data_IF_049119708593
#
_entry.id   IF_049119708593
#
_cell.length_a   1.000
_cell.length_b   1.000
_cell.length_c   1.000
_cell.angle_alpha   90.00
_cell.angle_beta   90.00
_cell.angle_gamma   90.00
#
_symmetry.space_group_name_H-M   'P 1'
#
loop_
_entity.id
_entity.type
_entity.pdbx_description
1 polymer ?
#
# COMPACT_ATOMS: atom_id res chain seq x y z
N UNK A 1 -93.12 39.41 61.87
CA UNK A 1 -92.51 39.27 60.50
C UNK A 1 -91.28 37.65 61.01
N UNK A 2 -91.99 36.61 60.81
CA UNK A 2 -91.19 35.43 60.59
C UNK A 2 -90.49 35.27 59.17
N UNK A 3 -89.25 35.27 59.92
CA UNK A 3 -88.18 34.39 58.44
C UNK A 3 -88.07 33.31 58.45
N UNK A 4 -88.00 32.72 57.82
CA UNK A 4 -87.51 31.04 57.68
C UNK A 4 -86.80 31.26 56.40
N UNK A 5 -85.31 31.06 56.40
CA UNK A 5 -83.96 30.35 56.06
C UNK A 5 -83.88 29.30 55.58
N UNK A 6 -83.75 28.98 54.37
CA UNK A 6 -83.44 28.01 53.38
C UNK A 6 -82.13 27.90 52.99
N UNK A 7 -81.56 26.95 53.86
CA UNK A 7 -79.87 27.04 52.77
C UNK A 7 -80.00 25.39 51.46
N UNK A 8 -79.98 25.38 50.31
CA UNK A 8 -80.26 24.32 49.18
C UNK A 8 -78.32 23.84 48.76
N UNK A 9 -78.10 22.91 48.82
CA UNK A 9 -76.80 22.86 48.00
C UNK A 9 -77.09 22.57 46.42
N UNK A 10 -76.61 22.99 45.56
CA UNK A 10 -76.77 22.37 44.38
C UNK A 10 -75.39 21.84 44.22
N UNK A 11 -75.72 20.30 43.86
CA UNK A 11 -74.53 19.06 43.61
C UNK A 11 -74.76 18.89 42.24
N UNK A 12 -73.32 18.86 41.66
CA UNK A 12 -73.38 18.52 39.85
C UNK A 12 -73.63 17.14 39.88
N UNK A 13 -74.69 17.51 39.06
CA UNK A 13 -75.16 15.82 38.07
C UNK A 13 -74.54 15.55 37.26
N UNK A 14 -73.45 15.94 36.71
CA UNK A 14 -72.57 15.89 35.43
C UNK A 14 -70.87 16.42 35.89
N UNK A 15 -70.09 15.26 36.86
CA UNK A 15 -68.91 15.30 36.96
C UNK A 15 -67.96 14.13 36.78
N UNK A 16 -66.44 14.96 36.21
CA UNK A 16 -65.81 13.50 35.75
C UNK A 16 -64.49 13.60 36.31
N UNK A 17 -63.98 12.73 36.41
CA UNK A 17 -62.33 12.92 36.71
C UNK A 17 -61.14 12.39 35.85
N UNK A 18 -60.40 12.48 35.74
CA UNK A 18 -59.37 11.89 34.67
C UNK A 18 -58.05 11.19 35.20
N UNK A 19 -57.14 10.57 35.32
CA UNK A 19 -55.95 10.63 36.34
C UNK A 19 -55.10 9.60 35.55
N UNK A 20 -53.68 10.00 35.39
CA UNK A 20 -52.56 9.39 35.07
C UNK A 20 -51.45 8.64 36.01
N UNK A 21 -51.47 7.17 36.01
CA UNK A 21 -50.65 6.14 36.46
C UNK A 21 -49.34 7.09 36.46
N UNK A 22 -49.09 7.75 35.06
CA UNK A 22 -47.36 8.02 35.10
C UNK A 22 -47.46 9.35 34.52
N UNK A 23 -47.06 10.62 34.77
CA UNK A 23 -47.23 12.28 34.09
C UNK A 23 -46.49 12.18 33.24
N UNK A 24 -44.75 11.34 33.30
CA UNK A 24 -43.95 11.58 32.42
C UNK A 24 -43.49 10.72 32.59
N UNK A 25 -42.86 10.09 31.04
CA UNK A 25 -42.13 8.58 30.77
C UNK A 25 -40.83 9.17 30.04
N UNK A 26 -39.65 9.02 29.95
CA UNK A 26 -38.90 8.89 29.05
C UNK A 26 -38.55 7.53 28.33
N UNK A 27 -38.07 7.92 27.15
CA UNK A 27 -38.32 6.69 26.02
C UNK A 27 -37.00 7.14 25.30
N UNK A 28 -36.54 6.36 24.27
CA UNK A 28 -35.77 6.26 23.33
C UNK A 28 -36.17 7.04 21.74
N UNK A 29 -36.00 7.82 21.41
CA UNK A 29 -36.89 8.25 19.60
C UNK A 29 -37.04 7.26 18.97
N UNK A 30 -38.20 6.73 18.81
CA UNK A 30 -38.57 5.62 17.56
C UNK A 30 -39.40 5.30 18.94
N UNK A 31 -39.30 5.14 19.76
CA UNK A 31 -39.81 3.65 20.93
C UNK A 31 -41.13 4.50 21.37
N UNK A 32 -42.13 3.22 21.61
CA UNK A 32 -43.48 4.04 22.47
C UNK A 32 -43.25 3.93 23.86
N UNK A 33 -44.11 5.28 24.58
CA UNK A 33 -44.56 5.83 25.33
C UNK A 33 -45.85 5.06 25.89
N UNK A 34 -45.76 4.31 26.83
CA UNK A 34 -47.35 3.96 26.82
C UNK A 34 -47.93 4.73 28.31
N UNK A 35 -48.69 5.74 28.43
CA UNK A 35 -49.84 6.19 29.54
C UNK A 35 -50.69 5.60 29.56
N UNK A 36 -51.03 4.67 30.65
CA UNK A 36 -52.16 4.55 31.59
C UNK A 36 -53.18 5.67 32.03
N UNK A 37 -54.52 6.19 31.41
CA UNK A 37 -55.27 6.78 32.73
C UNK A 37 -56.48 5.99 32.89
N UNK A 38 -57.03 6.85 34.07
CA UNK A 38 -58.76 6.19 34.63
C UNK A 38 -59.05 7.59 34.23
N UNK A 39 -59.81 6.87 33.31
CA UNK A 39 -61.61 8.09 33.33
C UNK A 39 -62.62 7.39 34.28
N UNK A 40 -63.22 8.28 35.10
CA UNK A 40 -64.43 8.32 36.21
C UNK A 40 -65.62 8.98 35.36
N UNK A 41 -66.57 8.52 35.56
CA UNK A 41 -68.28 9.36 35.77
C UNK A 41 -68.39 9.51 37.15
N UNK A 42 -67.90 10.51 37.65
CA UNK A 42 -68.55 11.02 38.81
C UNK A 42 -69.82 11.41 39.03
N UNK A 43 -70.44 11.49 37.95
CA UNK A 43 -71.88 12.42 38.06
C UNK A 43 -72.94 11.38 38.42
N UNK A 44 -74.02 11.69 38.82
CA UNK A 44 -75.24 10.93 38.70
C UNK A 44 -76.21 10.28 37.41
N UNK A 45 -75.58 10.87 36.22
CA UNK A 45 -75.78 9.95 35.23
C UNK A 45 -75.08 9.58 34.28
N UNK A 46 -75.17 9.07 33.49
CA UNK A 46 -74.88 7.92 32.08
C UNK A 46 -74.62 9.35 30.77
N UNK A 47 -73.03 9.43 30.44
CA UNK A 47 -72.73 10.28 29.84
C UNK A 47 -71.43 9.81 29.06
N UNK A 48 -71.46 9.99 27.93
CA UNK A 48 -70.49 10.10 26.84
C UNK A 48 -69.39 11.14 26.96
N UNK A 49 -68.15 10.50 26.94
CA UNK A 49 -66.80 11.66 26.70
C UNK A 49 -66.16 11.86 25.59
N UNK A 50 -66.15 12.72 24.85
CA UNK A 50 -65.00 12.64 23.34
C UNK A 50 -63.53 13.01 24.31
N UNK A 51 -62.52 12.08 22.90
CA UNK A 51 -61.05 12.02 24.01
C UNK A 51 -60.66 12.37 22.89
N UNK A 52 -59.25 13.44 23.06
CA UNK A 52 -58.55 14.56 22.30
C UNK A 52 -57.19 14.79 22.64
N UNK A 53 -56.25 14.43 21.97
CA UNK A 53 -55.22 14.45 22.40
C UNK A 53 -54.23 16.29 21.94
N UNK A 54 -53.84 16.89 22.72
CA UNK A 54 -53.26 18.25 22.54
C UNK A 54 -51.74 18.68 22.82
N UNK A 55 -51.46 19.29 22.76
CA UNK A 55 -49.59 19.22 22.85
C UNK A 55 -48.96 19.04 22.16
N UNK A 56 -47.45 19.46 22.03
CA UNK A 56 -46.54 18.74 21.05
C UNK A 56 -46.65 17.59 20.63
N UNK A 57 -46.35 16.41 21.47
CA UNK A 57 -46.35 15.21 21.35
C UNK A 57 -47.52 14.76 20.25
N UNK A 58 -48.74 15.61 20.29
CA UNK A 58 -50.03 14.86 20.09
C UNK A 58 -50.22 14.15 18.83
N UNK A 59 -49.38 14.78 17.93
CA UNK A 59 -49.36 14.51 16.31
C UNK A 59 -48.79 13.18 16.22
N UNK A 60 -48.24 12.27 17.34
CA UNK A 60 -47.40 11.32 17.97
C UNK A 60 -47.97 10.39 18.42
N UNK A 61 -48.98 10.89 19.01
CA UNK A 61 -49.84 10.39 19.80
C UNK A 61 -51.32 9.56 19.06
N UNK A 62 -51.71 8.27 20.09
CA UNK A 62 -53.00 7.34 19.03
C UNK A 62 -53.49 6.95 20.98
N UNK A 63 -54.55 6.99 20.80
CA UNK A 63 -55.69 7.19 22.30
C UNK A 63 -56.52 5.38 21.55
N UNK A 64 -56.52 4.83 22.79
CA UNK A 64 -56.95 3.26 22.57
C UNK A 64 -58.70 3.58 22.27
N UNK A 65 -59.55 4.88 22.34
CA UNK A 65 -60.73 5.05 22.63
C UNK A 65 -60.71 6.45 22.06
N UNK A 66 -62.08 6.82 20.63
CA UNK A 66 -61.88 8.06 20.42
C UNK A 66 -63.33 8.80 21.76
N UNK A 67 -64.12 7.44 22.00
CA UNK A 67 -65.59 8.56 23.13
C UNK A 67 -65.62 6.68 23.92
N UNK A 68 -66.00 7.24 25.00
CA UNK A 68 -66.45 6.49 25.92
C UNK A 68 -67.60 6.76 26.96
N UNK A 69 -68.37 5.93 26.78
CA UNK A 69 -69.65 6.13 27.49
C UNK A 69 -69.97 5.62 28.81
N UNK A 70 -70.32 5.88 30.22
CA UNK A 70 -69.82 5.56 31.59
C UNK A 70 -71.32 5.75 32.16
N UNK A 71 -71.69 5.13 32.92
CA UNK A 71 -72.15 5.14 34.08
C UNK A 71 -72.08 5.34 35.22
N UNK A 72 -73.05 6.31 36.18
CA UNK A 72 -72.43 7.09 37.29
C UNK A 72 -71.80 5.81 38.08
N UNK A 73 -70.47 6.58 38.20
CA UNK A 73 -69.43 5.91 39.37
C UNK A 73 -68.67 4.66 38.64
N UNK A 74 -68.93 4.65 37.24
CA UNK A 74 -68.10 3.93 36.21
C UNK A 74 -66.90 4.02 36.11
N UNK A 75 -65.82 3.41 35.83
CA UNK A 75 -64.29 3.88 34.91
C UNK A 75 -64.00 3.26 34.11
N UNK A 76 -63.30 3.69 33.29
CA UNK A 76 -62.48 3.06 32.29
C UNK A 76 -60.94 3.43 32.03
N UNK A 77 -59.93 2.73 31.69
CA UNK A 77 -58.82 2.74 31.47
C UNK A 77 -58.75 3.06 29.88
N UNK A 78 -58.19 4.32 29.48
CA UNK A 78 -57.75 4.31 28.63
C UNK A 78 -55.99 4.43 28.25
N UNK A 79 -55.60 3.91 27.04
CA UNK A 79 -53.99 3.67 26.91
C UNK A 79 -53.83 4.87 25.64
N UNK A 80 -52.58 5.45 25.72
CA UNK A 80 -52.37 6.76 25.56
C UNK A 80 -51.19 6.45 24.85
N UNK A 81 -50.29 5.95 23.74
CA UNK A 81 -49.15 5.57 23.49
C UNK A 81 -48.75 6.69 22.15
N UNK A 82 -47.55 7.08 22.59
CA UNK A 82 -46.78 8.27 21.94
C UNK A 82 -45.52 7.56 21.78
N UNK A 83 -45.44 7.67 19.99
CA UNK A 83 -43.96 7.25 19.66
C UNK A 83 -43.26 8.60 18.78
N UNK A 84 -42.55 9.09 19.94
CA UNK A 84 -41.58 10.39 19.04
C UNK A 84 -40.35 10.00 17.72
N UNK A 85 -40.82 10.82 16.92
CA UNK A 85 -39.84 10.55 16.20
C UNK A 85 -38.26 10.71 15.78
N UNK A 86 -37.27 9.73 15.64
CA UNK A 86 -35.59 9.57 15.45
C UNK A 86 -35.57 10.95 15.49
N UNK A 87 -36.09 11.87 14.64
CA UNK A 87 -34.90 13.67 14.98
C UNK A 87 -35.40 14.18 15.94
N UNK A 88 -36.41 13.66 16.62
CA UNK A 88 -37.06 14.48 18.12
C UNK A 88 -36.39 14.36 19.39
N UNK A 89 -35.56 14.75 19.61
CA UNK A 89 -35.00 14.48 20.79
C UNK A 89 -35.25 15.87 22.25
N UNK A 90 -36.08 15.51 23.01
CA UNK A 90 -35.90 16.33 24.25
C UNK A 90 -37.48 16.41 24.83
N UNK A 91 -38.05 17.43 25.61
CA UNK A 91 -39.28 17.00 26.51
C UNK A 91 -40.20 17.58 25.62
N UNK A 92 -41.57 17.17 25.80
CA UNK A 92 -42.88 17.07 24.52
C UNK A 92 -43.94 17.13 25.47
N UNK A 93 -44.44 18.37 25.57
CA UNK A 93 -45.69 18.38 26.07
C UNK A 93 -46.90 17.64 25.15
N UNK A 94 -47.74 16.86 26.41
CA UNK A 94 -48.99 16.38 25.66
C UNK A 94 -50.45 16.06 26.79
N UNK A 95 -51.45 16.47 26.19
CA UNK A 95 -53.05 16.49 27.29
C UNK A 95 -53.85 15.96 26.59
N UNK A 96 -54.18 14.81 27.18
CA UNK A 96 -55.59 14.32 27.45
C UNK A 96 -56.55 14.89 27.90
N UNK A 97 -57.54 15.15 26.81
CA UNK A 97 -59.07 15.83 27.19
C UNK A 97 -59.72 15.33 27.20
N UNK A 98 -60.91 14.75 28.09
CA UNK A 98 -62.23 14.16 27.95
C UNK A 98 -63.47 15.53 27.99
N UNK A 99 -64.58 15.92 27.29
CA UNK A 99 -65.17 16.42 26.88
C UNK A 99 -66.52 15.60 27.08
N UNK A 100 -67.69 15.95 28.20
CA UNK A 100 -68.66 15.56 28.42
C UNK A 100 -69.73 16.04 27.33
N UNK A 101 -70.34 14.96 26.59
CA UNK A 101 -70.79 15.60 25.58
C UNK A 101 -72.62 15.99 25.81
N UNK A 102 -73.02 15.61 27.15
CA UNK A 102 -74.31 16.12 27.59
C UNK A 102 -74.14 17.41 28.18
N UNK A 103 -73.27 17.91 28.87
CA UNK A 103 -73.01 19.47 29.32
C UNK A 103 -71.68 20.13 28.57
N UNK A 104 -71.05 19.31 28.39
CA UNK A 104 -69.55 19.89 27.49
C UNK A 104 -68.38 20.36 28.89
N UNK A 105 -68.62 19.95 29.96
CA UNK A 105 -67.59 19.86 30.84
C UNK A 105 -66.06 19.16 30.47
N UNK A 106 -65.40 19.73 31.05
CA UNK A 106 -63.52 19.23 30.50
C UNK A 106 -62.96 19.24 31.30
N UNK A 107 -62.14 18.14 31.54
CA UNK A 107 -61.47 17.63 32.31
C UNK A 107 -60.17 17.73 31.73
N UNK A 108 -59.03 17.55 31.71
CA UNK A 108 -57.67 17.49 31.23
C UNK A 108 -56.33 16.88 31.76
N UNK A 109 -55.50 15.50 31.47
CA UNK A 109 -54.81 15.59 32.10
C UNK A 109 -53.25 16.00 31.32
N UNK A 110 -52.89 16.92 31.96
CA UNK A 110 -51.09 16.51 31.59
C UNK A 110 -50.45 15.55 31.36
N UNK A 111 -49.16 15.23 30.35
CA UNK A 111 -48.29 14.24 30.34
C UNK A 111 -46.89 15.13 29.90
N UNK A 112 -45.83 14.39 29.43
CA UNK A 112 -44.54 14.91 29.44
C UNK A 112 -44.20 13.74 28.80
N UNK A 113 -44.01 13.48 27.75
CA UNK A 113 -42.84 12.38 27.33
C UNK A 113 -41.46 13.18 27.04
N UNK A 114 -40.19 12.41 27.70
CA UNK A 114 -38.67 12.76 27.26
C UNK A 114 -38.12 12.06 26.42
N UNK A 115 -38.05 12.23 25.18
CA UNK A 115 -37.27 11.73 23.87
C UNK A 115 -35.73 11.65 24.10
N UNK A 116 -35.15 11.00 23.91
CA UNK A 116 -33.67 10.55 24.37
C UNK A 116 -33.39 10.20 23.24
N UNK A 117 -31.93 10.44 22.72
CA UNK A 117 -31.09 9.92 21.74
C UNK A 117 -30.24 8.79 22.34
N UNK A 118 -31.06 7.54 22.09
CA UNK A 118 -30.19 6.35 22.81
C UNK A 118 -29.32 5.70 22.03
N UNK A 119 -29.17 5.47 20.77
CA UNK A 119 -28.58 5.40 19.97
C UNK A 119 -27.31 5.89 19.18
N UNK A 120 -26.99 7.07 19.57
CA UNK A 120 -26.31 7.93 18.86
C UNK A 120 -24.70 7.30 19.42
N UNK A 121 -23.54 7.36 17.82
CA UNK A 121 -22.54 6.94 17.85
C UNK A 121 -21.60 7.59 16.95
N UNK A 122 -20.69 7.72 16.95
CA UNK A 122 -19.45 8.00 15.98
C UNK A 122 -18.46 7.13 15.79
N UNK A 123 -17.94 7.42 14.47
CA UNK A 123 -16.64 6.21 14.18
C UNK A 123 -15.71 7.00 12.84
N UNK A 124 -14.36 6.99 13.94
CA UNK A 124 -12.73 7.68 13.74
C UNK A 124 -12.07 6.72 13.39
N UNK A 125 -11.85 6.61 12.43
CA UNK A 125 -10.28 6.14 11.85
C UNK A 125 -8.92 7.07 12.42
N UNK A 126 -8.19 6.30 12.96
CA UNK A 126 -6.77 7.05 13.48
C UNK A 126 -6.30 7.82 12.51
N UNK A 127 -6.11 6.90 11.47
CA UNK A 127 -5.79 8.45 10.10
C UNK A 127 -6.73 8.19 8.81
N UNK A 128 -6.76 8.98 8.14
CA UNK A 128 -6.80 9.56 7.23
C UNK A 128 -6.68 9.35 5.91
N UNK A 129 -4.91 9.18 6.16
CA UNK A 129 -3.85 9.03 5.21
C UNK A 129 -2.63 7.92 5.57
N UNK A 130 -2.42 7.30 4.88
CA UNK A 130 -1.58 6.08 4.70
C UNK A 130 -0.74 5.92 3.98
N UNK A 131 0.86 5.99 4.39
CA UNK A 131 1.95 5.95 3.01
C UNK A 131 2.81 4.91 3.91
N UNK A 132 2.36 3.53 2.44
CA UNK A 132 3.74 2.27 2.84
C UNK A 132 3.85 1.81 1.81
N UNK A 133 4.99 0.44 1.55
CA UNK A 133 5.16 -0.30 1.00
C UNK A 133 4.03 -1.42 0.35
N UNK A 134 4.47 -1.31 -1.05
CA UNK A 134 3.84 -2.49 -1.74
C UNK A 134 4.24 -3.44 -1.31
N UNK A 135 4.15 -5.08 -0.98
CA UNK A 135 3.92 -5.98 -0.54
C UNK A 135 4.38 -6.33 1.25
N UNK A 136 3.48 -5.40 1.80
CA UNK A 136 3.63 -5.33 3.22
C UNK A 136 2.33 -5.14 3.53
N UNK A 137 1.90 -5.22 5.01
CA UNK A 137 0.92 -5.57 5.58
C UNK A 137 0.87 -3.66 6.28
N UNK A 138 0.22 -3.19 6.27
CA UNK A 138 -0.44 -1.92 6.89
C UNK A 138 -2.20 -2.06 8.02
N UNK A 139 -2.02 -1.89 9.47
CA UNK A 139 -2.85 -1.98 9.92
C UNK A 139 -3.56 -0.33 10.07
N UNK A 140 -4.45 0.02 10.35
CA UNK A 140 -5.17 0.87 10.37
C UNK A 140 -6.37 0.63 11.47
N UNK A 141 -6.06 1.62 12.48
CA UNK A 141 -6.90 1.09 13.62
C UNK A 141 -8.63 1.97 13.60
N UNK A 142 -9.77 1.66 14.10
CA UNK A 142 -10.86 2.30 13.72
C UNK A 142 -11.63 1.98 15.06
N UNK A 143 -12.25 3.21 15.73
CA UNK A 143 -12.95 3.29 17.03
C UNK A 143 -14.16 3.71 16.57
N UNK A 144 -15.22 2.91 17.26
CA UNK A 144 -16.40 2.92 17.35
C UNK A 144 -16.55 2.94 18.98
N UNK A 145 -17.50 4.91 19.03
CA UNK A 145 -17.82 5.31 20.50
C UNK A 145 -19.38 5.15 20.09
N UNK A 146 -19.62 4.11 21.33
CA UNK A 146 -21.15 4.67 21.42
C UNK A 146 -21.82 5.67 22.37
N UNK A 147 -22.09 6.66 22.06
CA UNK A 147 -22.23 7.91 22.79
C UNK A 147 -23.66 7.75 23.51
N UNK A 148 -24.56 6.80 23.04
CA UNK A 148 -26.22 6.58 23.32
C UNK A 148 -25.95 6.06 24.90
N UNK A 149 -27.51 6.02 25.46
CA UNK A 149 -27.86 5.49 26.79
C UNK A 149 -28.04 3.73 26.65
N UNK A 150 -27.94 2.93 25.48
CA UNK A 150 -28.29 1.50 25.10
C UNK A 150 -26.97 0.99 24.56
N UNK A 151 -26.72 -0.07 25.01
CA UNK A 151 -25.97 -1.16 24.44
C UNK A 151 -25.95 -1.12 23.29
N UNK A 152 -25.25 -1.45 21.56
CA UNK A 152 -25.81 -1.75 20.52
C UNK A 152 -24.76 -2.35 19.65
N UNK A 153 -24.92 -2.78 18.64
CA UNK A 153 -24.05 -3.74 18.09
C UNK A 153 -23.75 -2.96 16.43
N UNK A 154 -22.81 -2.96 15.97
CA UNK A 154 -22.29 -2.07 14.96
C UNK A 154 -21.94 -2.85 13.84
N UNK A 155 -22.57 -2.87 12.56
CA UNK A 155 -22.28 -4.20 11.45
C UNK A 155 -21.17 -3.27 10.56
N UNK A 156 -20.50 -3.94 9.92
CA UNK A 156 -19.47 -3.11 9.15
C UNK A 156 -19.47 -3.42 7.61
N UNK A 157 -19.39 -2.87 6.96
CA UNK A 157 -19.06 -2.99 5.30
C UNK A 157 -18.12 -2.36 4.80
N UNK A 158 -16.93 -3.13 3.64
CA UNK A 158 -15.73 -1.93 3.40
C UNK A 158 -16.05 -2.07 1.79
N UNK A 159 -15.44 -0.56 1.40
CA UNK A 159 -15.42 -0.57 -0.21
C UNK A 159 -14.07 -0.37 -0.71
N UNK A 160 -13.17 -0.88 -1.05
CA UNK A 160 -11.99 -0.89 -1.44
C UNK A 160 -11.36 -2.02 -2.47
N UNK A 161 -10.04 -1.84 -2.24
CA UNK A 161 -9.47 -2.74 -2.68
C UNK A 161 -9.83 -4.67 -2.52
N UNK A 162 -9.22 -5.69 -3.59
CA UNK A 162 -8.90 -7.13 -3.24
C UNK A 162 -8.40 -7.33 -2.42
N UNK A 163 -7.31 -7.05 -1.96
CA UNK A 163 -6.34 -6.76 -0.47
C UNK A 163 -6.67 -6.29 0.84
N UNK A 164 -7.71 -5.90 0.57
CA UNK A 164 -8.45 -4.99 1.60
C UNK A 164 -9.21 -5.86 2.79
N UNK A 165 -9.34 -5.79 4.29
CA UNK A 165 -10.37 -6.82 4.86
C UNK A 165 -10.29 -5.85 6.10
N UNK A 166 -11.41 -5.73 6.85
CA UNK A 166 -11.72 -5.85 8.13
C UNK A 166 -11.63 -7.31 8.98
N UNK A 167 -11.05 -6.59 10.23
CA UNK A 167 -10.47 -7.92 11.22
C UNK A 167 -11.71 -8.40 11.85
N UNK A 168 -13.24 -7.49 11.51
CA UNK A 168 -14.25 -7.92 12.45
C UNK A 168 -15.37 -7.29 11.00
N UNK A 169 -16.19 -8.06 10.99
CA UNK A 169 -17.70 -7.39 10.77
C UNK A 169 -18.56 -6.89 11.26
N UNK A 170 -18.67 -7.21 12.66
CA UNK A 170 -19.11 -6.32 13.87
C UNK A 170 -18.90 -6.34 14.95
N UNK A 171 -19.35 -5.46 15.73
CA UNK A 171 -19.01 -5.16 16.88
C UNK A 171 -20.33 -5.14 17.66
N UNK A 172 -20.09 -5.86 19.46
CA UNK A 172 -21.05 -4.66 20.13
C UNK A 172 -20.27 -4.03 21.42
N UNK A 173 -20.71 -2.45 21.91
CA UNK A 173 -20.41 -1.50 22.35
C UNK A 173 -21.61 -1.53 23.41
N UNK A 174 -21.16 -1.07 24.59
CA UNK A 174 -21.90 -0.88 25.71
C UNK A 174 -22.03 0.47 25.91
N UNK A 175 -23.08 1.08 25.93
CA UNK A 175 -23.24 2.48 26.39
C UNK A 175 -22.20 2.83 26.89
N UNK A 176 -21.63 4.53 26.58
CA UNK A 176 -20.93 5.31 26.82
C UNK A 176 -19.56 4.75 26.56
N UNK A 177 -19.44 3.53 26.16
CA UNK A 177 -17.91 3.00 25.73
C UNK A 177 -17.22 2.70 24.51
N UNK A 178 -16.33 2.88 24.35
CA UNK A 178 -15.58 2.74 22.95
C UNK A 178 -15.27 1.14 22.88
N UNK A 179 -15.09 0.91 21.42
CA UNK A 179 -14.30 -0.38 21.02
C UNK A 179 -13.45 -0.20 19.13
N UNK A 180 -12.45 -1.06 19.21
CA UNK A 180 -11.77 -0.70 18.32
C UNK A 180 -11.68 -2.24 17.56
N UNK A 181 -11.52 -1.92 15.97
CA UNK A 181 -11.22 -2.53 14.95
C UNK A 181 -10.29 -2.10 14.29
N UNK A 182 -9.93 -3.07 12.83
CA UNK A 182 -8.81 -2.59 12.23
C UNK A 182 -9.08 -3.11 10.87
N UNK A 183 -8.97 -2.25 9.76
CA UNK A 183 -8.57 -1.72 8.21
C UNK A 183 -7.48 -2.81 8.32
N UNK A 184 -7.35 -3.56 7.74
CA UNK A 184 -6.14 -4.66 7.10
C UNK A 184 -5.61 -4.49 5.72
N UNK A 185 -4.65 -3.74 5.08
CA UNK A 185 -4.24 -3.54 4.04
C UNK A 185 -2.69 -4.09 3.77
N UNK A 186 -3.30 -5.61 2.57
CA UNK A 186 -2.11 -6.48 1.77
C UNK A 186 -2.01 -6.38 0.65
N UNK A 187 -1.40 -4.83 0.11
CA UNK A 187 -1.05 -5.34 -1.83
C UNK A 187 -0.19 -5.83 -2.23
N UNK A 188 -0.59 -6.51 -3.06
CA UNK A 188 0.51 -7.50 -3.29
C UNK A 188 1.77 -6.48 -3.91
N UNK A 189 2.90 -7.45 -4.59
CA UNK A 189 4.10 -6.48 -5.17
C UNK A 189 3.48 -6.22 -6.50
N UNK A 190 3.71 -4.64 -7.14
CA UNK A 190 3.38 -4.10 -7.91
C UNK A 190 2.33 -3.17 -7.80
N UNK A 191 1.28 -3.56 -6.76
CA UNK A 191 -0.15 -2.52 -6.54
C UNK A 191 0.17 -0.94 -6.20
N UNK A 192 0.78 -0.67 -6.86
CA UNK A 192 1.54 0.89 -6.14
C UNK A 192 0.33 1.78 -6.79
N UNK A 193 0.66 3.27 -6.27
CA UNK A 193 -0.05 4.12 -6.52
C UNK A 193 -1.67 4.40 -5.13
N UNK A 194 -2.48 5.19 -5.40
CA UNK A 194 -3.41 5.44 -4.32
C UNK A 194 -4.82 5.08 -4.35
N UNK A 195 -5.29 4.72 -3.71
CA UNK A 195 -6.15 4.09 -3.37
C UNK A 195 -7.15 4.36 -2.36
N UNK A 196 -8.43 4.36 -2.51
CA UNK A 196 -9.53 4.78 -1.59
C UNK A 196 -10.27 3.73 -0.53
N UNK A 197 -10.38 3.58 0.51
CA UNK A 197 -11.34 2.70 1.16
C UNK A 197 -12.62 3.70 1.98
N UNK A 198 -13.51 3.18 2.10
CA UNK A 198 -14.50 3.45 2.23
C UNK A 198 -15.69 2.40 3.40
N UNK A 199 -15.29 2.70 4.92
CA UNK A 199 -15.58 2.03 5.69
C UNK A 199 -16.95 2.40 6.34
N UNK A 200 -18.44 1.77 5.84
CA UNK A 200 -19.34 2.37 6.55
C UNK A 200 -19.84 1.38 7.53
N UNK A 201 -20.45 1.61 8.60
CA UNK A 201 -20.66 1.16 9.79
C UNK A 201 -22.49 1.45 10.05
N UNK A 202 -23.28 0.55 10.39
CA UNK A 202 -24.85 0.42 10.53
C UNK A 202 -24.93 -0.25 11.97
N UNK A 203 -25.69 0.46 12.29
CA UNK A 203 -26.23 0.11 13.87
C UNK A 203 -27.62 -0.92 13.89
N UNK A 204 -27.69 -1.68 14.34
CA UNK A 204 -28.68 -2.57 14.46
C UNK A 204 -29.88 -2.01 15.35
N UNK A 205 -29.66 -1.18 16.03
CA UNK A 205 -30.58 -0.61 16.88
C UNK A 205 -30.46 1.12 16.34
N UNK A 206 -31.71 1.78 16.45
CA UNK A 206 -31.82 3.20 15.99
C UNK A 206 -31.64 3.80 14.78
N UNK A 207 -31.58 2.72 13.58
CA UNK A 207 -31.11 2.97 12.48
C UNK A 207 -30.13 4.22 12.06
N UNK A 208 -29.27 4.22 12.91
CA UNK A 208 -28.06 5.02 12.66
C UNK A 208 -27.01 4.52 11.93
N UNK A 209 -26.51 5.36 10.92
CA UNK A 209 -24.73 4.84 10.38
C UNK A 209 -23.83 6.39 10.19
N UNK A 210 -22.51 5.40 9.97
CA UNK A 210 -21.90 6.41 10.04
C UNK A 210 -20.59 5.72 8.88
N UNK A 211 -19.62 6.79 8.62
CA UNK A 211 -18.44 6.25 7.54
C UNK A 211 -17.27 7.09 7.66
N UNK A 212 -16.46 5.97 7.73
CA UNK A 212 -14.86 6.48 7.68
C UNK A 212 -14.43 6.28 6.05
N UNK A 213 -13.17 7.15 5.54
CA UNK A 213 -12.95 7.46 4.46
C UNK A 213 -11.10 7.37 4.75
N UNK A 214 -11.08 6.42 4.10
CA UNK A 214 -8.99 6.40 4.15
C UNK A 214 -8.64 6.22 2.92
N UNK A 215 -7.45 7.19 2.88
CA UNK A 215 -6.48 6.87 1.65
C UNK A 215 -5.04 6.36 1.70
N UNK A 216 -5.05 5.56 0.98
CA UNK A 216 -3.37 4.52 1.11
C UNK A 216 -2.89 5.22 -0.22
N UNK A 217 -1.71 5.96 -0.07
CA UNK A 217 -0.68 5.58 -1.37
C UNK A 217 0.38 4.64 -0.68
N UNK A 218 0.79 3.32 -2.18
CA UNK A 218 1.18 2.49 -1.66
C UNK A 218 2.45 2.27 -3.04
N UNK A 219 3.72 2.05 -2.08
CA UNK A 219 4.87 3.21 -2.83
C UNK A 219 5.75 1.48 -3.16
N UNK A 220 6.05 1.77 -4.39
CA UNK A 220 7.51 1.25 -4.91
C UNK A 220 8.67 1.17 -3.74
N UNK A 221 8.69 0.05 -3.12
CA UNK A 221 10.30 0.36 -2.29
C UNK A 221 11.01 -0.60 -2.45
N UNK A 222 11.23 -1.49 -3.40
CA UNK A 222 12.22 -2.76 -3.82
C UNK A 222 12.74 -1.92 -5.24
N UNK A 223 13.92 -1.69 -5.56
CA UNK A 223 14.45 -1.36 -6.10
C UNK A 223 15.65 -1.64 -6.44
N UNK A 224 16.14 -1.92 -8.00
CA UNK A 224 17.63 -2.27 -8.16
C UNK A 224 18.30 -1.65 -9.37
N UNK A 225 19.82 -0.36 -9.32
CA UNK A 225 20.32 -0.46 -10.40
C UNK A 225 21.02 -1.24 -10.50
N UNK A 226 21.47 -1.66 -11.83
CA UNK A 226 22.93 -2.17 -12.40
C UNK A 226 23.62 -1.57 -13.62
N UNK A 227 24.84 -1.68 -13.24
CA UNK A 227 25.42 -0.36 -14.43
C UNK A 227 26.55 -0.67 -14.45
N UNK A 228 27.41 -0.61 -16.17
CA UNK A 228 28.26 -1.10 -16.45
C UNK A 228 28.84 -0.47 -17.19
N UNK A 229 30.28 -0.25 -16.33
CA UNK A 229 31.16 1.41 -16.76
C UNK A 229 31.14 1.69 -17.85
N UNK A 230 31.40 0.81 -18.77
CA UNK A 230 31.49 1.16 -20.41
C UNK A 230 30.56 0.02 -21.10
N UNK A 231 29.62 0.63 -22.15
CA UNK A 231 29.06 -0.04 -23.26
C UNK A 231 29.72 -0.96 -24.25
N UNK A 232 30.90 -0.85 -24.48
CA UNK A 232 32.20 -1.42 -25.32
C UNK A 232 33.54 -1.25 -24.37
N UNK A 233 34.24 -2.81 -25.13
CA UNK A 233 35.43 -2.99 -25.26
C UNK A 233 36.01 -3.61 -26.18
N UNK A 234 37.16 -3.31 -26.56
CA UNK A 234 38.06 -4.41 -27.38
C UNK A 234 39.04 -5.02 -26.77
N UNK A 235 39.57 -6.33 -27.13
CA UNK A 235 40.84 -6.91 -26.22
C UNK A 235 40.94 -7.97 -27.34
N UNK A 236 42.71 -8.09 -27.13
CA UNK A 236 43.05 -9.51 -27.68
C UNK A 236 42.40 -11.03 -27.75
N UNK A 237 42.85 -11.74 -27.82
CA UNK A 237 42.41 -13.34 -27.73
C UNK A 237 43.71 -13.60 -27.04
N UNK A 238 43.44 -14.31 -25.88
CA UNK A 238 44.37 -14.96 -24.97
C UNK A 238 45.15 -13.59 -23.87
N UNK A 239 44.79 -12.45 -23.98
CA UNK A 239 44.94 -11.26 -22.87
C UNK A 239 43.66 -11.44 -21.95
N UNK A 240 43.59 -11.10 -20.72
CA UNK A 240 42.79 -11.09 -19.55
C UNK A 240 42.25 -9.66 -19.11
N UNK A 241 41.05 -8.96 -19.69
CA UNK A 241 40.82 -8.02 -19.15
C UNK A 241 39.68 -7.78 -18.06
N UNK A 242 39.38 -6.53 -17.40
CA UNK A 242 37.91 -6.69 -16.43
C UNK A 242 37.43 -5.24 -16.67
N UNK A 243 35.78 -5.53 -16.74
CA UNK A 243 35.18 -4.57 -16.13
C UNK A 243 34.31 -4.29 -15.34
N UNK A 244 34.20 -2.99 -14.92
CA UNK A 244 33.95 -2.85 -13.63
C UNK A 244 31.82 -2.42 -14.00
N UNK A 245 31.81 -3.32 -13.17
CA UNK A 245 29.96 -3.37 -12.70
C UNK A 245 29.77 -2.86 -11.51
N UNK A 246 28.54 -1.32 -11.39
CA UNK A 246 28.30 -1.24 -10.44
C UNK A 246 26.61 -1.93 -9.61
N UNK A 247 26.54 -2.38 -8.97
CA UNK A 247 25.22 -2.97 -8.46
C UNK A 247 24.49 -1.88 -7.12
N UNK A 248 23.46 -1.44 -6.91
CA UNK A 248 22.76 -0.81 -6.02
C UNK A 248 21.72 -1.10 -5.89
N UNK A 249 21.37 -1.81 -4.73
CA UNK A 249 19.69 -1.86 -3.85
C UNK A 249 19.44 -0.38 -3.71
N UNK A 250 18.37 0.60 -4.39
CA UNK A 250 18.00 1.65 -5.17
C UNK A 250 16.26 1.22 -3.93
N UNK A 251 16.40 0.04 -3.47
CA UNK A 251 14.94 0.02 -2.57
C UNK A 251 15.35 0.50 -0.85
N UNK A 252 14.27 0.34 0.19
CA UNK A 252 14.14 0.58 1.64
C UNK A 252 14.63 -0.59 1.81
N UNK A 253 14.40 -1.51 1.37
CA UNK A 253 14.85 -3.27 1.89
C UNK A 253 16.13 -3.93 2.00
N UNK A 254 16.89 -4.39 2.92
CA UNK A 254 18.09 -5.39 2.61
C UNK A 254 17.50 -6.48 1.17
N UNK A 255 18.25 -6.73 0.16
CA UNK A 255 18.02 -7.71 -1.04
C UNK A 255 19.61 -8.36 -1.23
N UNK A 256 19.20 -9.68 -1.24
CA UNK A 256 19.89 -11.15 -1.81
C UNK A 256 20.25 -10.91 -3.52
N UNK A 257 20.58 -10.36 -4.20
CA UNK A 257 20.77 -10.83 -5.68
C UNK A 257 21.56 -12.04 -5.97
N UNK A 258 20.65 -12.68 -6.88
CA UNK A 258 21.21 -13.85 -8.11
C UNK A 258 21.85 -12.71 -9.20
N UNK A 259 23.23 -13.26 -9.52
CA UNK A 259 23.71 -12.63 -10.79
C UNK A 259 23.95 -13.64 -11.94
N UNK A 260 23.62 -12.92 -13.04
CA UNK A 260 23.69 -14.29 -13.98
C UNK A 260 24.61 -13.49 -15.02
N UNK A 261 25.37 -14.12 -15.73
CA UNK A 261 26.08 -13.65 -17.61
C UNK A 261 25.37 -14.47 -18.27
N UNK A 262 24.56 -13.65 -19.77
CA UNK A 262 24.65 -14.38 -20.99
C UNK A 262 25.37 -13.93 -21.71
N UNK A 263 26.42 -14.40 -21.93
CA UNK A 263 27.40 -14.75 -22.99
C UNK A 263 27.95 -15.73 -23.23
N UNK A 264 29.53 -15.70 -24.04
CA UNK A 264 30.31 -16.01 -23.81
C UNK A 264 30.98 -17.21 -22.86
N UNK A 265 31.35 -18.52 -22.77
CA UNK A 265 31.91 -19.05 -21.56
C UNK A 265 33.23 -18.31 -21.34
N UNK A 266 33.69 -17.41 -21.52
CA UNK A 266 35.07 -16.86 -21.11
C UNK A 266 34.51 -15.51 -20.82
N UNK A 267 33.79 -15.10 -20.72
CA UNK A 267 32.92 -13.86 -19.60
C UNK A 267 32.60 -14.47 -18.35
N UNK A 268 33.35 -14.30 -17.36
CA UNK A 268 32.80 -14.48 -15.84
C UNK A 268 32.29 -13.57 -15.06
N UNK A 269 31.75 -13.35 -13.98
CA UNK A 269 31.15 -12.20 -13.37
C UNK A 269 32.50 -12.84 -12.04
N UNK A 270 32.88 -12.02 -11.02
CA UNK A 270 33.86 -12.52 -9.76
C UNK A 270 32.66 -13.18 -8.50
N UNK A 271 31.83 -12.34 -8.79
CA UNK A 271 30.72 -13.01 -7.80
C UNK A 271 29.51 -13.59 -8.18
N UNK A 272 28.29 -14.69 -7.95
CA UNK A 272 27.07 -14.95 -8.11
C UNK A 272 26.57 -14.65 -7.56
N UNK A 273 26.31 -14.25 -6.45
CA UNK A 273 25.47 -13.52 -5.01
C UNK A 273 26.24 -12.36 -4.94
N UNK A 274 25.07 -11.24 -4.44
CA UNK A 274 25.54 -10.68 -3.32
C UNK A 274 24.28 -10.02 -2.39
N UNK A 275 24.66 -9.68 -1.14
CA UNK A 275 23.66 -9.33 -0.15
C UNK A 275 23.86 -7.53 -0.05
N UNK A 276 23.04 -6.86 -0.02
CA UNK A 276 23.18 -5.17 -0.41
C UNK A 276 21.98 -4.92 0.87
N UNK A 277 22.37 -4.03 2.03
CA UNK A 277 21.03 -3.12 2.72
C UNK A 277 20.55 -2.05 1.94
N UNK A 278 19.41 -1.47 2.51
CA UNK A 278 18.62 -0.53 1.33
C UNK A 278 19.82 0.59 1.19
N UNK A 279 19.84 1.16 -0.01
CA UNK A 279 20.75 2.39 -0.69
C UNK A 279 22.07 1.69 -0.70
N UNK A 280 22.48 0.48 -0.18
CA UNK A 280 24.29 0.26 -0.55
C UNK A 280 24.12 0.24 -1.74
N UNK A 281 25.53 0.26 -2.62
CA UNK A 281 26.13 0.11 -3.33
C UNK A 281 27.43 -1.08 -3.24
N UNK A 282 27.70 -1.53 -4.56
CA UNK A 282 28.75 -2.59 -4.44
C UNK A 282 29.53 -2.50 -5.70
N UNK A 283 31.36 -3.10 -5.89
CA UNK A 283 31.27 -3.21 -7.27
C UNK A 283 31.62 -4.70 -7.43
N UNK A 284 31.67 -4.90 -8.73
CA UNK A 284 31.41 -6.38 -9.08
C UNK A 284 32.71 -6.42 -10.29
N UNK A 285 33.20 -7.41 -10.67
CA UNK A 285 34.26 -7.61 -11.60
C UNK A 285 33.88 -8.45 -12.68
N UNK A 286 33.58 -8.01 -14.06
CA UNK A 286 33.37 -9.03 -15.33
C UNK A 286 34.72 -9.14 -15.87
N UNK A 287 35.08 -10.69 -15.47
CA UNK A 287 36.22 -11.11 -15.95
C UNK A 287 36.00 -11.22 -17.42
N UNK A 288 37.05 -10.83 -18.15
CA UNK A 288 36.98 -11.14 -19.94
C UNK A 288 38.58 -12.11 -20.44
N UNK A 289 38.39 -13.37 -20.75
CA UNK A 289 39.21 -14.46 -20.88
C UNK A 289 39.35 -14.91 -22.29
N UNK A 290 38.93 -14.32 -23.53
CA UNK A 290 39.25 -15.24 -25.14
C UNK A 290 40.12 -15.46 -25.17
N UNK A 291 40.06 -16.86 -25.68
CA UNK A 291 40.75 -17.59 -26.41
C UNK A 291 41.17 -17.71 -27.96
N UNK A 292 42.24 -17.88 -28.59
CA UNK A 292 42.26 -18.09 -29.76
C UNK A 292 41.13 -18.16 -30.62
N UNK A 293 40.59 -19.41 -29.85
CA UNK A 293 39.80 -19.21 -31.12
C UNK A 293 38.15 -18.29 -31.19
N UNK A 294 37.91 -17.25 -30.14
CA UNK A 294 37.22 -16.36 -30.21
C UNK A 294 37.80 -15.05 -31.08
N UNK A 295 39.21 -15.25 -31.73
CA UNK A 295 40.17 -14.31 -32.81
C UNK A 295 38.49 -13.55 -33.83
N UNK A 296 38.16 -12.43 -33.96
CA UNK A 296 37.94 -11.64 -34.49
C UNK A 296 36.04 -11.60 -34.53
N UNK A 297 35.79 -12.59 -32.95
CA UNK A 297 34.43 -12.69 -33.24
C UNK A 297 33.89 -11.02 -32.14
N UNK A 298 32.77 -10.77 -31.94
CA UNK A 298 32.03 -10.11 -31.54
C UNK A 298 31.00 -9.84 -30.78
N UNK A 299 30.36 -10.14 -29.33
CA UNK A 299 29.88 -10.60 -28.57
C UNK A 299 29.07 -9.87 -27.40
N UNK A 300 27.82 -9.73 -27.38
CA UNK A 300 27.00 -8.78 -26.30
C UNK A 300 26.86 -9.37 -25.42
N UNK A 301 26.97 -9.61 -24.42
CA UNK A 301 27.11 -10.61 -22.85
C UNK A 301 26.36 -9.28 -21.91
N UNK A 302 25.20 -10.03 -21.82
CA UNK A 302 24.31 -9.16 -20.75
C UNK A 302 24.36 -9.46 -19.12
N UNK A 303 24.75 -9.17 -18.43
CA UNK A 303 24.52 -9.39 -16.95
C UNK A 303 23.09 -9.20 -16.57
N UNK A 304 22.47 -9.98 -15.65
CA UNK A 304 21.36 -9.52 -15.06
C UNK A 304 21.54 -9.84 -13.36
N UNK A 305 21.09 -8.64 -12.74
CA UNK A 305 20.70 -8.71 -10.88
C UNK A 305 19.34 -9.14 -10.80
N UNK A 306 19.14 -10.02 -9.96
CA UNK A 306 17.91 -10.35 -10.23
C UNK A 306 17.85 -10.99 -7.98
N UNK A 307 16.55 -10.36 -7.92
CA UNK A 307 16.57 -10.74 -5.76
C UNK A 307 15.50 -11.64 -5.97
N UNK A 308 16.35 -12.33 -4.65
CA UNK A 308 15.89 -13.29 -4.34
C UNK A 308 15.06 -13.18 -3.46
N UNK A 309 14.61 -12.24 -2.77
CA UNK A 309 13.57 -12.12 -1.65
C UNK A 309 12.40 -12.07 -2.23
N UNK A 310 12.08 -10.84 -3.40
CA UNK A 310 10.66 -10.80 -3.61
C UNK A 310 11.22 -10.85 -5.30
N UNK A 311 10.33 -12.00 -5.98
CA UNK A 311 10.77 -13.09 -7.25
C UNK A 311 10.71 -12.22 -8.48
N UNK A 312 10.40 -10.37 -8.50
CA UNK A 312 10.49 -9.73 -9.68
C UNK A 312 11.44 -8.78 -10.11
N UNK A 313 12.15 -8.47 -8.87
CA UNK A 313 12.83 -6.84 -8.87
C UNK A 313 14.06 -7.65 -9.79
N UNK A 314 14.43 -6.96 -10.54
CA UNK A 314 15.42 -7.06 -11.62
C UNK A 314 16.21 -5.78 -11.95
N UNK A 315 17.35 -5.78 -12.47
CA UNK A 315 17.80 -4.88 -13.92
C UNK A 315 19.22 -5.90 -14.08
N UNK A 316 19.11 -5.04 -15.67
CA UNK A 316 20.17 -5.67 -16.54
C UNK A 316 20.90 -4.73 -17.75
N UNK A 317 22.15 -4.98 -17.55
CA UNK A 317 22.70 -4.37 -18.63
C UNK A 317 23.62 -5.24 -19.45
N UNK A 318 24.35 -4.28 -20.30
CA UNK A 318 24.47 -5.01 -21.80
C UNK A 318 26.01 -4.42 -22.46
N UNK A 319 27.10 -5.00 -22.39
CA UNK A 319 28.31 -4.90 -22.89
C UNK A 319 28.72 -5.56 -23.95
N UNK A 320 28.97 -4.81 -24.96
CA UNK A 320 29.59 -5.01 -26.49
C UNK A 320 30.93 -5.53 -26.46
N UNK A 321 31.55 -6.83 -26.72
CA UNK A 321 32.83 -7.08 -26.33
C UNK A 321 33.25 -6.94 -27.70
N UNK A 322 34.39 -6.74 -28.60
CA UNK A 322 35.05 -7.31 -29.36
C UNK A 322 35.89 -7.29 -29.61
N UNK A 323 36.54 -9.37 -29.80
CA UNK A 323 37.81 -9.77 -29.83
C UNK A 323 38.56 -9.50 -31.11
N UNK A 324 39.51 -8.78 -30.84
CA UNK A 324 40.04 -8.71 -32.68
C UNK A 324 41.09 -9.56 -32.80
N UNK A 325 41.17 -9.71 -34.36
CA UNK A 325 41.88 -10.97 -34.35
C UNK A 325 43.16 -10.84 -34.39
N UNK A 326 43.73 -12.18 -34.49
CA UNK A 326 45.31 -12.23 -34.52
C UNK A 326 45.95 -11.52 -34.85
N UNK A 327 46.07 -11.10 -36.23
CA UNK A 327 46.74 -10.18 -37.03
C UNK A 327 46.71 -8.89 -37.12
N UNK A 328 45.20 -8.41 -35.72
CA UNK A 328 45.26 -7.07 -35.21
C UNK A 328 46.14 -6.74 -34.40
N UNK A 329 46.61 -8.21 -33.48
CA UNK A 329 46.96 -7.86 -32.17
C UNK A 329 48.32 -8.79 -32.10
N UNK A 330 48.66 -9.29 -33.09
CA UNK A 330 50.15 -10.20 -32.90
C UNK A 330 50.82 -10.56 -34.56
N UNK A 331 51.07 -9.19 -35.05
CA UNK A 331 51.50 -8.49 -36.34
C UNK A 331 52.91 -8.31 -36.34
N UNK A 332 54.15 -8.91 -37.57
CA UNK A 332 55.25 -7.98 -37.44
C UNK A 332 55.55 -8.19 -38.59
N UNK A 333 56.63 -7.36 -39.10
CA UNK A 333 57.39 -7.27 -40.64
C UNK A 333 58.67 -6.93 -40.24
N UNK A 334 59.38 -8.06 -40.68
CA UNK A 334 60.83 -7.42 -40.85
C UNK A 334 61.67 -6.40 -42.45
N UNK A 335 62.42 -5.95 -42.02
CA UNK A 335 63.16 -5.09 -43.25
C UNK A 335 64.47 -4.83 -42.70
N UNK A 336 65.44 -4.67 -44.09
CA UNK A 336 66.69 -4.98 -43.70
C UNK A 336 66.95 -3.58 -45.35
N UNK A 337 67.68 -2.69 -44.82
CA UNK A 337 68.10 -1.66 -46.18
C UNK A 337 68.94 -2.59 -47.03
N UNK A 338 69.26 -3.28 -46.80
CA UNK A 338 70.36 -4.11 -47.96
C UNK A 338 69.74 -5.38 -48.23
N UNK A 339 69.17 -5.87 -49.28
CA UNK A 339 69.23 -7.54 -50.12
C UNK A 339 70.15 -8.40 -49.86
N UNK A 340 71.87 -7.19 -50.29
CA UNK A 340 72.73 -7.90 -50.97
C UNK A 340 74.55 -7.38 -50.11
N UNK A 341 74.98 -8.37 -49.85
CA UNK A 341 76.31 -7.63 -49.06
C UNK A 341 77.36 -8.33 -49.39
N UNK A 342 78.58 -7.55 -50.19
CA UNK A 342 79.58 -8.28 -50.88
C UNK A 342 80.47 -8.03 -49.63
N UNK A 343 81.45 -9.27 -49.37
CA UNK A 343 82.17 -9.19 -48.08
C UNK A 343 83.37 -10.07 -48.58
N UNK A 344 84.78 -9.15 -48.62
CA UNK A 344 85.76 -9.70 -48.90
C UNK A 344 86.54 -11.35 -47.96
N UNK A 345 87.02 -12.14 -48.36
CA UNK A 345 87.67 -13.28 -47.76
C UNK A 345 88.71 -12.40 -46.35
N UNK A 346 87.92 -13.24 -44.98
CA UNK A 346 88.32 -12.57 -44.04
C UNK A 346 87.90 -11.17 -42.90
N UNK A 347 86.80 -11.00 -43.82
CA UNK A 347 86.21 -9.94 -43.13
C UNK A 347 84.88 -10.09 -42.82
N UNK A 348 84.36 -9.30 -42.10
CA UNK A 348 82.50 -9.28 -41.72
C UNK A 348 82.32 -7.78 -42.16
N UNK A 349 80.72 -8.39 -41.87
CA UNK A 349 80.00 -6.96 -42.30
C UNK A 349 78.70 -7.34 -41.24
N UNK A 350 78.11 -6.06 -40.71
CA UNK A 350 77.02 -5.61 -39.89
C UNK A 350 76.20 -5.35 -40.33
N UNK A 351 74.89 -6.29 -40.79
CA UNK A 351 73.54 -5.91 -41.63
C UNK A 351 72.20 -5.47 -40.55
N UNK A 352 72.06 -4.12 -40.25
CA UNK A 352 71.03 -3.89 -39.78
C UNK A 352 69.69 -4.80 -40.22
N UNK A 353 68.96 -5.00 -39.35
CA UNK A 353 67.41 -5.50 -39.60
C UNK A 353 66.67 -5.25 -38.61
N UNK A 354 65.47 -4.19 -39.35
CA UNK A 354 64.79 -3.51 -38.68
C UNK A 354 62.80 -4.71 -38.48
N UNK A 355 62.93 -4.81 -36.85
CA UNK A 355 62.04 -5.52 -36.77
C UNK A 355 60.89 -4.54 -35.97
N UNK A 356 59.47 -5.14 -36.60
CA UNK A 356 58.55 -3.98 -36.70
C UNK A 356 57.47 -4.21 -36.30
N UNK A 357 57.14 -4.88 -35.19
CA UNK A 357 55.72 -5.03 -34.56
C UNK A 357 54.30 -4.18 -34.76
N UNK A 358 53.66 -4.76 -35.39
CA UNK A 358 52.54 -4.20 -36.35
C UNK A 358 51.53 -4.72 -35.37
N UNK A 359 51.29 -4.99 -34.69
CA UNK A 359 50.08 -5.51 -33.88
C UNK A 359 49.94 -4.94 -32.45
N UNK A 360 49.57 -4.41 -31.91
CA UNK A 360 48.68 -3.90 -30.86
C UNK A 360 49.57 -4.17 -28.98
N UNK A 361 49.89 -5.64 -29.43
CA UNK A 361 50.01 -6.21 -27.92
C UNK A 361 51.95 -6.13 -28.05
N UNK A 362 52.49 -5.78 -27.22
CA UNK A 362 53.88 -6.84 -26.94
C UNK A 362 54.36 -7.59 -27.40
N UNK A 363 55.33 -8.40 -28.00
CA UNK A 363 55.58 -8.98 -28.16
C UNK A 363 57.13 -9.27 -28.30
N UNK A 364 57.70 -10.95 -28.09
CA UNK A 364 58.81 -11.47 -28.05
C UNK A 364 59.23 -12.31 -29.37
N UNK A 365 60.31 -11.83 -30.13
CA UNK A 365 60.61 -12.33 -31.38
C UNK A 365 61.83 -12.95 -31.12
N UNK A 366 61.80 -14.15 -31.79
CA UNK A 366 62.98 -14.96 -31.41
C UNK A 366 63.84 -15.33 -33.09
N UNK A 367 64.84 -14.89 -33.33
CA UNK A 367 65.26 -15.16 -34.84
C UNK A 367 66.59 -16.42 -34.98
N UNK A 368 66.09 -17.16 -36.36
CA UNK A 368 67.21 -17.90 -37.00
C UNK A 368 67.61 -17.48 -37.97
N UNK A 369 68.98 -18.03 -37.83
CA UNK A 369 69.67 -17.81 -39.67
C UNK A 369 69.32 -19.57 -39.75
N UNK A 370 69.12 -18.81 -41.44
CA UNK A 370 68.94 -20.82 -42.49
C UNK A 370 69.76 -20.56 -43.43
N UNK A 371 69.87 -21.13 -44.42
CA UNK A 371 70.60 -21.61 -45.87
C UNK A 371 71.74 -21.58 -45.62
N UNK A 372 72.07 -21.72 -46.91
CA UNK A 372 73.79 -22.41 -46.57
C UNK A 372 75.12 -21.01 -46.21
N UNK A 373 74.75 -20.22 -46.35
CA UNK A 373 75.37 -19.33 -45.38
C UNK A 373 75.05 -19.33 -43.88
N UNK A 374 74.13 -20.05 -42.95
CA UNK A 374 74.34 -19.92 -41.93
C UNK A 374 75.07 -19.84 -40.89
N UNK A 375 76.28 -20.81 -41.43
CA UNK A 375 77.31 -21.47 -40.07
C UNK A 375 77.95 -20.07 -40.23
N UNK A 376 77.72 -18.93 -41.24
CA UNK A 376 78.89 -17.76 -41.02
C UNK A 376 78.53 -16.68 -40.80
N UNK A 377 76.73 -16.37 -40.05
CA UNK A 377 75.89 -15.76 -39.84
C UNK A 377 75.64 -15.66 -38.30
N UNK A 378 76.03 -14.59 -37.76
CA UNK A 378 74.37 -15.01 -36.12
C UNK A 378 73.68 -13.44 -35.95
N UNK A 379 72.33 -13.68 -35.59
CA UNK A 379 72.05 -12.28 -35.30
C UNK A 379 72.04 -12.18 -33.62
N UNK A 380 72.47 -10.84 -33.56
CA UNK A 380 72.19 -10.08 -31.99
C UNK A 380 71.64 -9.20 -32.07
N UNK A 381 71.07 -8.73 -30.83
CA UNK A 381 70.18 -10.15 -30.04
C UNK A 381 69.58 -10.83 -30.72
N UNK A 382 69.33 -12.63 -30.23
CA UNK A 382 69.18 -13.54 -30.88
C UNK A 382 67.30 -13.74 -30.83
N UNK A 383 66.65 -12.65 -29.55
CA UNK A 383 65.57 -12.38 -28.84
C UNK A 383 65.52 -11.13 -28.78
N UNK A 384 64.54 -10.26 -28.98
CA UNK A 384 63.98 -9.04 -29.03
C UNK A 384 62.33 -8.87 -28.32
N UNK A 385 62.37 -8.36 -27.58
CA UNK A 385 60.56 -7.75 -26.94
C UNK A 385 60.31 -6.37 -27.73
N UNK A 386 59.57 -6.60 -28.42
CA UNK A 386 59.28 -5.39 -29.66
C UNK A 386 57.55 -4.80 -28.87
N UNK A 387 57.22 -3.26 -28.31
CA UNK A 387 55.97 -2.99 -27.69
C UNK A 387 55.27 -2.84 -29.05
N UNK A 388 53.69 -3.01 -28.50
CA UNK A 388 52.77 -2.77 -29.63
C UNK A 388 53.13 -1.55 -30.76
N UNK A 389 52.90 -1.68 -31.97
CA UNK A 389 53.36 -0.47 -32.52
C UNK A 389 54.54 -0.20 -32.63
N UNK A 390 55.94 -0.64 -32.10
CA UNK A 390 57.26 -0.49 -32.02
C UNK A 390 57.59 -0.82 -33.02
N UNK A 391 59.06 -0.54 -33.12
CA UNK A 391 59.97 -1.25 -34.10
C UNK A 391 61.88 -0.93 -33.31
N UNK A 392 62.06 -2.04 -32.87
CA UNK A 392 63.80 -2.55 -32.60
C UNK A 392 64.61 -2.73 -33.70
N UNK A 393 65.90 -2.45 -34.08
CA UNK A 393 66.69 -2.61 -34.87
C UNK A 393 67.61 -3.98 -34.28
N UNK A 394 67.62 -4.97 -34.75
CA UNK A 394 68.70 -6.30 -34.74
C UNK A 394 69.82 -6.42 -35.81
N UNK A 395 70.88 -7.03 -35.45
CA UNK A 395 71.80 -6.59 -36.72
C UNK A 395 72.25 -8.19 -37.22
N UNK A 396 72.27 -8.61 -38.28
CA UNK A 396 72.56 -9.92 -38.53
C UNK A 396 74.29 -9.62 -38.49
N UNK A 397 75.00 -10.25 -37.90
CA UNK A 397 76.63 -10.27 -38.31
C UNK A 397 77.01 -11.35 -39.25
N UNK A 398 77.62 -11.44 -40.50
CA UNK A 398 78.26 -12.14 -40.78
C UNK A 398 79.95 -12.01 -41.02
N UNK A 399 80.38 -13.16 -40.91
CA UNK A 399 81.53 -13.31 -40.83
C UNK A 399 82.35 -14.35 -41.80
N UNK A 400 83.10 -13.82 -42.88
CA UNK A 400 83.93 -14.77 -43.86
C UNK A 400 84.89 -15.91 -43.30
N UNK A 401 85.46 -17.06 -43.23
CA UNK A 401 86.57 -17.52 -42.99
C UNK A 401 87.26 -17.14 -44.21
N UNK A 402 88.89 -17.07 -43.40
CA UNK A 402 90.30 -16.66 -44.56
C UNK A 402 90.10 -18.35 -45.17
#
# INVERSE_FOLDING_TARGET
TRTLDFSYEVESCHDISLTAQNNELAVCSGNPANYILNLRNDGQWEDTYDLITSGDASLWSTVSHNSVTLSPGESQQLAVTVIPPRSEVGVYSLALAATSRTVGTVVAQSLAVVSNSCYDYDMVASESYVSFCDNTEAKIPITITNSGSENNVYNFDLTGTDWSVLDKDSMSVSAGSSGTFNLVLTPNFGDVGTSKFIISSSATQGDTSDSAVINANILTCRDTSLDIESSSTELCPETRDTVDISLTNAGRFEENYALTVDGPSWAKLSDNSVSLASGENTKLQLNLDPSIKSSGSSSDIKITARSQNVGNTQSADTIKVKVLSGSECYNFGLKSEFNEVVIAYGESALVPIVVTNTGSQSALYEFSVSGDGSKMAQINPGAVEVEGNSAEEVYLYVSVPR
#
